data_IF_581763975369
#
_entry.id   IF_581763975369
#
_cell.length_a   1.000
_cell.length_b   1.000
_cell.length_c   1.000
_cell.angle_alpha   90.00
_cell.angle_beta   90.00
_cell.angle_gamma   90.00
#
_symmetry.space_group_name_H-M   'P 1'
#
loop_
_entity.id
_entity.type
_entity.pdbx_description
1 polymer ?
#
# COMPACT_ATOMS: atom_id res chain seq x y z
N UNK A 1 49.11 44.14 -12.37
CA UNK A 1 47.46 43.88 -11.73
C UNK A 1 47.01 43.37 -13.11
N UNK A 2 46.22 42.16 -12.88
CA UNK A 2 45.53 41.91 -13.66
C UNK A 2 44.20 40.91 -12.58
N UNK A 3 43.45 41.49 -13.23
CA UNK A 3 42.16 40.80 -12.21
C UNK A 3 41.44 39.68 -13.16
N UNK A 4 41.32 38.68 -12.76
CA UNK A 4 40.63 37.56 -13.05
C UNK A 4 39.11 37.77 -13.01
N UNK A 5 38.07 37.59 -13.96
CA UNK A 5 36.67 37.68 -13.23
C UNK A 5 36.47 35.83 -12.77
N UNK A 6 35.99 36.01 -11.42
CA UNK A 6 35.27 34.81 -10.81
C UNK A 6 34.00 33.92 -11.72
N UNK A 7 33.81 33.72 -12.64
CA UNK A 7 32.67 33.14 -13.02
C UNK A 7 32.06 32.04 -12.25
N UNK A 8 31.08 32.68 -11.14
CA UNK A 8 30.34 31.45 -10.67
C UNK A 8 29.30 30.61 -11.65
N UNK A 9 29.10 29.71 -11.53
CA UNK A 9 28.42 28.70 -12.40
C UNK A 9 27.08 28.48 -10.99
N UNK A 10 26.50 28.92 -11.46
CA UNK A 10 25.25 28.61 -10.99
C UNK A 10 24.42 27.69 -11.05
N UNK A 11 24.75 26.58 -10.50
CA UNK A 11 23.91 24.82 -11.41
C UNK A 11 23.00 25.51 -10.65
N UNK A 12 22.03 25.42 -11.93
CA UNK A 12 19.93 25.54 -12.02
C UNK A 12 20.02 23.70 -11.36
N UNK A 13 19.83 23.55 -10.51
CA UNK A 13 18.97 22.51 -9.64
C UNK A 13 17.50 22.64 -10.40
N UNK A 14 17.65 21.93 -12.05
CA UNK A 14 16.29 21.71 -12.07
C UNK A 14 15.64 20.33 -11.72
N UNK A 15 14.61 20.64 -10.16
CA UNK A 15 13.72 19.81 -10.00
C UNK A 15 13.07 19.50 -10.85
N UNK A 16 12.85 18.54 -11.37
CA UNK A 16 12.15 17.12 -12.85
C UNK A 16 10.90 17.16 -11.76
N UNK A 17 10.08 17.84 -11.40
CA UNK A 17 8.68 17.46 -10.46
C UNK A 17 7.91 17.19 -11.63
N UNK A 18 7.65 16.02 -11.67
CA UNK A 18 6.86 15.08 -13.13
C UNK A 18 5.13 16.49 -12.86
N UNK A 19 5.13 17.13 -13.38
CA UNK A 19 3.71 18.02 -13.62
C UNK A 19 2.45 17.18 -13.50
N UNK A 20 1.74 16.49 -12.94
CA UNK A 20 -0.06 16.46 -12.86
C UNK A 20 -0.18 17.59 -13.02
N UNK A 21 -0.52 18.44 -13.96
CA UNK A 21 -1.31 19.66 -14.00
C UNK A 21 -2.38 19.27 -15.12
N UNK A 22 -3.34 19.01 -14.64
CA UNK A 22 -5.02 19.05 -15.03
C UNK A 22 -4.66 21.10 -15.30
N UNK A 23 -3.99 21.36 -16.39
CA UNK A 23 -3.85 22.76 -16.35
C UNK A 23 -4.62 23.76 -16.21
N UNK A 24 -6.00 23.24 -15.06
CA UNK A 24 -7.01 24.13 -15.06
C UNK A 24 -7.55 23.61 -13.64
N UNK A 25 -7.45 22.67 -12.82
CA UNK A 25 -8.55 22.06 -11.95
C UNK A 25 -7.74 22.85 -10.49
N UNK A 26 -8.73 23.23 -9.66
CA UNK A 26 -8.79 23.92 -8.50
C UNK A 26 -9.30 22.52 -7.17
N UNK A 27 -8.46 22.61 -6.45
CA UNK A 27 -9.36 21.52 -5.72
C UNK A 27 -10.42 22.60 -4.87
N UNK A 28 -11.37 21.99 -4.69
CA UNK A 28 -11.95 22.59 -3.26
C UNK A 28 -11.00 22.73 -2.17
N UNK A 29 -11.83 24.18 -1.14
CA UNK A 29 -11.25 24.44 0.13
C UNK A 29 -12.06 24.17 1.11
N UNK A 30 -11.40 23.36 2.41
CA UNK A 30 -12.14 23.37 3.49
C UNK A 30 -12.55 24.85 3.88
N UNK A 31 -13.30 25.19 5.57
CA UNK A 31 -13.58 25.97 5.84
C UNK A 31 -12.08 26.92 6.29
N UNK A 32 -10.62 26.08 6.45
CA UNK A 32 -9.16 26.26 6.62
C UNK A 32 -8.06 26.88 5.69
N UNK A 33 -9.15 26.90 4.62
CA UNK A 33 -8.01 27.46 3.22
C UNK A 33 -7.34 26.11 3.08
N UNK A 34 -7.31 25.04 3.34
CA UNK A 34 -6.06 24.02 2.88
C UNK A 34 -7.06 23.21 2.01
N UNK A 35 -6.45 22.45 1.37
CA UNK A 35 -7.03 21.41 -0.53
C UNK A 35 -8.55 20.82 0.47
N UNK A 36 -9.32 20.50 -0.37
CA UNK A 36 -10.41 19.39 0.68
C UNK A 36 -9.96 18.14 0.21
N UNK A 37 -9.22 17.10 0.84
CA UNK A 37 -9.53 15.92 -0.04
C UNK A 37 -10.76 14.38 1.22
N UNK A 38 -11.48 15.59 1.85
CA UNK A 38 -12.23 15.02 2.90
C UNK A 38 -13.10 13.43 1.33
N UNK A 39 -13.52 12.83 1.84
CA UNK A 39 -14.34 11.74 1.14
C UNK A 39 -14.01 10.08 1.70
N UNK A 40 -15.08 9.26 1.03
CA UNK A 40 -14.47 8.22 0.55
C UNK A 40 -14.09 7.69 -0.58
N UNK A 41 -12.82 7.30 -0.72
CA UNK A 41 -11.62 6.79 -2.00
C UNK A 41 -11.51 5.20 -1.74
N UNK A 42 -11.62 4.98 -3.75
CA UNK A 42 -11.20 3.17 -3.63
C UNK A 42 -9.94 3.31 -4.49
N UNK A 43 -9.24 2.85 -4.13
CA UNK A 43 -7.28 2.17 -4.47
C UNK A 43 -7.29 1.06 -5.12
N UNK A 44 -8.35 0.50 -5.26
CA UNK A 44 -8.02 -1.04 -6.26
C UNK A 44 -7.71 -0.36 -7.75
N UNK A 45 -7.06 -1.45 -8.29
CA UNK A 45 -6.01 -0.68 -9.55
C UNK A 45 -5.80 -2.36 -10.34
N UNK A 46 -6.10 -2.00 -11.47
CA UNK A 46 -5.66 -2.66 -12.92
C UNK A 46 -4.45 -2.83 -12.97
N UNK A 47 -3.82 -1.57 -12.85
CA UNK A 47 -2.32 -1.44 -13.21
C UNK A 47 -1.44 -2.58 -12.15
N UNK A 48 -0.67 -3.12 -12.82
CA UNK A 48 0.40 -3.93 -12.27
C UNK A 48 1.09 -3.45 -10.92
N UNK A 49 1.69 -3.84 -10.22
CA UNK A 49 3.11 -2.88 -9.22
C UNK A 49 3.95 -2.89 -10.00
N UNK A 50 4.41 -3.76 -10.81
CA UNK A 50 5.91 -3.99 -11.40
C UNK A 50 5.49 -3.97 -13.07
N UNK A 51 6.20 -3.54 -13.91
CA UNK A 51 6.20 -3.11 -15.18
C UNK A 51 5.99 -4.48 -15.46
N UNK A 52 5.25 -5.14 -16.67
CA UNK A 52 5.29 -6.43 -17.09
C UNK A 52 6.30 -6.41 -18.06
N UNK A 53 7.39 -7.35 -18.37
CA UNK A 53 8.24 -7.12 -19.64
C UNK A 53 7.83 -7.00 -20.94
N UNK A 54 6.40 -7.21 -21.08
CA UNK A 54 6.00 -7.06 -22.54
C UNK A 54 5.39 -5.70 -22.92
N UNK A 55 6.13 -4.55 -22.35
CA UNK A 55 5.98 -3.21 -21.62
C UNK A 55 7.37 -2.73 -22.63
N UNK A 56 8.22 -3.62 -22.43
CA UNK A 56 9.96 -2.70 -21.89
C UNK A 56 9.82 -1.68 -20.88
N UNK A 57 10.29 -0.62 -21.78
CA UNK A 57 10.81 0.58 -20.83
C UNK A 57 9.40 1.99 -20.98
N UNK A 58 8.43 1.09 -21.70
CA UNK A 58 7.45 2.42 -21.83
C UNK A 58 6.50 2.25 -20.96
N UNK A 59 6.17 3.44 -20.44
CA UNK A 59 5.58 4.08 -19.40
C UNK A 59 4.66 4.04 -18.97
N UNK A 60 3.80 4.23 -20.69
CA UNK A 60 1.88 4.20 -20.83
C UNK A 60 1.35 3.50 -21.42
N UNK A 61 0.36 3.11 -21.39
CA UNK A 61 -0.10 2.06 -22.35
C UNK A 61 -0.98 2.79 -23.54
N UNK A 62 -0.98 1.95 -24.62
CA UNK A 62 -1.41 2.42 -25.36
C UNK A 62 -3.03 2.77 -25.65
N UNK A 63 -3.77 3.08 -26.78
CA UNK A 63 -5.30 3.04 -26.44
C UNK A 63 -6.16 1.56 -26.85
N UNK A 64 -4.98 1.12 -27.52
CA UNK A 64 -5.61 -0.82 -28.07
C UNK A 64 -5.87 -1.52 -26.55
N UNK A 65 -4.15 -1.04 -26.21
CA UNK A 65 -4.05 -1.79 -24.65
C UNK A 65 -4.89 -1.69 -23.73
N UNK A 66 -5.72 -0.44 -23.62
CA UNK A 66 -6.27 0.19 -22.61
C UNK A 66 -7.84 0.24 -23.00
N UNK A 67 -8.37 -0.37 -23.97
CA UNK A 67 -9.79 -1.22 -24.56
C UNK A 67 -9.71 -1.92 -24.44
N UNK A 68 -8.24 -3.01 -24.62
CA UNK A 68 -8.43 -4.45 -24.16
C UNK A 68 -7.99 -4.99 -22.21
N UNK A 69 -7.92 -3.75 -21.73
CA UNK A 69 -8.00 -3.69 -20.34
C UNK A 69 -9.53 -3.70 -20.23
N UNK A 70 -10.28 -2.38 -20.65
CA UNK A 70 -11.43 -2.60 -20.60
C UNK A 70 -12.48 -3.67 -20.61
N UNK A 71 -12.48 -3.80 -21.95
CA UNK A 71 -13.52 -5.12 -22.26
C UNK A 71 -13.37 -6.49 -21.59
N UNK A 72 -11.96 -6.39 -21.20
CA UNK A 72 -11.99 -7.70 -20.01
C UNK A 72 -12.24 -7.17 -18.54
N UNK A 73 -12.48 -6.59 -18.43
CA UNK A 73 -13.01 -5.78 -17.38
C UNK A 73 -14.24 -6.45 -17.10
N UNK A 74 -15.12 -5.36 -18.29
CA UNK A 74 -16.60 -5.49 -18.61
C UNK A 74 -17.08 -7.25 -19.19
N UNK A 75 -16.35 -8.45 -19.36
CA UNK A 75 -16.43 -9.49 -19.38
C UNK A 75 -16.27 -10.39 -18.24
N UNK A 76 -15.54 -9.55 -16.98
CA UNK A 76 -15.50 -10.26 -15.75
C UNK A 76 -16.63 -9.97 -15.13
N UNK A 77 -17.48 -8.60 -14.70
CA UNK A 77 -18.60 -8.26 -14.46
C UNK A 77 -19.67 -8.71 -14.77
N UNK A 78 -20.03 -8.77 -16.34
CA UNK A 78 -21.33 -9.68 -16.43
C UNK A 78 -20.55 -10.98 -16.05
N UNK A 79 -19.71 -11.81 -16.22
CA UNK A 79 -19.20 -13.25 -15.51
C UNK A 79 -19.28 -13.28 -14.20
N UNK A 80 -19.10 -12.50 -13.63
CA UNK A 80 -19.83 -12.63 -12.16
C UNK A 80 -21.12 -12.99 -11.40
N UNK A 81 -21.87 -12.65 -12.44
CA UNK A 81 -23.37 -12.49 -12.04
C UNK A 81 -23.71 -14.05 -12.53
N UNK A 82 -22.98 -14.73 -12.92
CA UNK A 82 -23.12 -16.31 -13.16
C UNK A 82 -22.61 -17.22 -12.38
N UNK A 83 -23.78 -17.81 -11.75
CA UNK A 83 -24.17 -18.71 -10.58
C UNK A 83 -23.16 -20.03 -10.75
N UNK A 84 -22.15 -19.76 -9.57
CA UNK A 84 -20.90 -20.89 -9.47
C UNK A 84 -21.67 -22.60 -9.71
N UNK A 85 -21.24 -23.28 -10.54
CA UNK A 85 -22.01 -24.36 -10.71
C UNK A 85 -21.81 -25.62 -9.64
N UNK A 86 -20.96 -25.24 -8.55
CA UNK A 86 -20.43 -26.14 -8.24
C UNK A 86 -19.52 -26.14 -6.61
N UNK A 87 -19.93 -24.76 -5.94
CA UNK A 87 -19.66 -25.33 -4.64
C UNK A 87 -18.51 -25.79 -4.02
N UNK A 88 -17.13 -25.72 -5.03
CA UNK A 88 -15.61 -26.08 -4.28
C UNK A 88 -15.51 -24.93 -3.09
N UNK A 89 -14.79 -25.81 -2.31
CA UNK A 89 -13.73 -24.71 -1.05
C UNK A 89 -13.00 -23.46 -1.89
N UNK A 90 -12.52 -23.71 -2.91
CA UNK A 90 -11.85 -23.19 -3.85
C UNK A 90 -12.50 -21.71 -3.92
N UNK A 91 -14.10 -21.85 -4.07
CA UNK A 91 -15.21 -20.69 -4.59
C UNK A 91 -15.35 -20.17 -3.81
N UNK A 92 -14.88 -20.08 -2.49
CA UNK A 92 -15.12 -18.99 -1.38
C UNK A 92 -14.79 -17.52 -1.50
N UNK A 93 -13.78 -17.47 -2.61
CA UNK A 93 -13.45 -15.96 -3.26
C UNK A 93 -13.81 -16.03 -5.04
N UNK A 94 -15.04 -16.05 -5.13
CA UNK A 94 -15.35 -15.89 -6.53
C UNK A 94 -15.35 -14.39 -7.14
N UNK A 95 -15.65 -14.18 -8.54
CA UNK A 95 -15.15 -12.98 -9.05
C UNK A 95 -15.88 -11.64 -8.37
N UNK A 96 -17.06 -12.08 -7.45
CA UNK A 96 -18.05 -11.22 -6.89
C UNK A 96 -17.14 -10.70 -6.02
N UNK A 97 -16.38 -11.19 -5.37
CA UNK A 97 -15.42 -10.44 -4.02
C UNK A 97 -14.40 -9.65 -4.59
N UNK A 98 -14.18 -9.94 -6.17
CA UNK A 98 -12.57 -9.31 -6.37
C UNK A 98 -13.00 -7.64 -6.98
N UNK A 99 -12.91 -6.67 -6.08
CA UNK A 99 -12.62 -5.54 -6.94
C UNK A 99 -11.97 -5.68 -8.42
N UNK A 100 -12.29 -4.60 -8.87
CA UNK A 100 -12.09 -4.20 -10.32
C UNK A 100 -11.60 -2.89 -10.15
N UNK A 101 -10.15 -2.92 -10.43
CA UNK A 101 -9.69 -1.15 -10.11
C UNK A 101 -9.76 -0.76 -11.20
N UNK A 102 -9.68 0.58 -11.38
CA UNK A 102 -9.56 1.76 -12.58
C UNK A 102 -7.64 2.00 -13.05
N UNK A 103 -7.58 2.14 -14.04
CA UNK A 103 -6.41 2.21 -14.55
C UNK A 103 -5.87 3.78 -14.75
N UNK A 104 -6.86 4.82 -13.64
CA UNK A 104 -6.83 6.02 -14.01
C UNK A 104 -6.79 6.76 -15.12
N UNK A 105 -6.94 7.87 -15.18
CA UNK A 105 -6.63 8.76 -16.08
C UNK A 105 -5.33 8.68 -17.09
N UNK A 106 -4.81 8.43 -16.74
CA UNK A 106 -3.23 8.58 -16.98
C UNK A 106 -2.87 6.61 -16.72
N UNK A 107 -2.96 5.75 -17.90
CA UNK A 107 -2.61 4.68 -17.87
C UNK A 107 -1.23 3.80 -18.01
N UNK A 108 -1.02 4.29 -16.76
CA UNK A 108 0.72 3.67 -16.80
C UNK A 108 0.40 2.02 -16.83
N UNK A 109 1.95 1.58 -17.26
CA UNK A 109 2.22 0.29 -17.50
C UNK A 109 2.80 -0.80 -16.30
N UNK A 110 2.96 0.59 -14.86
CA UNK A 110 3.02 -0.24 -13.80
C UNK A 110 2.74 0.87 -12.60
N UNK A 111 2.47 0.33 -11.43
CA UNK A 111 2.34 1.73 -10.31
C UNK A 111 3.59 2.01 -9.78
N UNK A 112 4.39 0.90 -9.99
CA UNK A 112 6.22 1.64 -9.72
C UNK A 112 6.67 2.53 -10.47
N UNK A 113 6.91 3.74 -10.44
CA UNK A 113 7.38 4.76 -11.57
C UNK A 113 8.73 5.41 -11.04
N UNK A 114 9.60 4.94 -10.06
CA UNK A 114 11.01 4.73 -9.84
C UNK A 114 11.26 3.80 -8.99
N UNK A 115 12.07 2.39 -8.93
CA UNK A 115 13.11 3.27 -10.74
C UNK A 115 12.29 3.24 -12.20
N UNK A 116 12.68 4.01 -12.97
CA UNK A 116 11.86 4.46 -13.80
C UNK A 116 11.66 3.11 -15.37
N UNK A 117 12.58 1.89 -14.66
CA UNK A 117 12.24 0.85 -15.14
C UNK A 117 10.69 0.02 -14.60
N UNK A 118 10.14 0.67 -13.93
CA UNK A 118 8.71 0.42 -13.38
C UNK A 118 9.16 -1.04 -12.45
N UNK A 119 10.27 -1.55 -11.99
CA UNK A 119 10.35 -2.54 -11.26
C UNK A 119 10.97 -2.19 -10.04
N UNK A 120 10.86 -3.36 -9.08
CA UNK A 120 11.51 -3.34 -7.65
C UNK A 120 13.26 -2.99 -8.15
N UNK A 121 13.99 -2.34 -7.25
CA UNK A 121 15.43 -2.31 -7.33
C UNK A 121 15.47 -3.40 -6.57
N UNK A 122 17.27 -3.59 -7.08
CA UNK A 122 17.35 -4.91 -6.25
C UNK A 122 17.80 -5.02 -4.65
N UNK A 123 17.41 -6.37 -4.21
CA UNK A 123 17.69 -6.12 -2.17
C UNK A 123 19.14 -5.78 -2.42
N UNK A 124 18.84 -5.06 -1.12
CA UNK A 124 20.50 -4.92 -0.15
C UNK A 124 20.80 -6.03 -0.15
N UNK A 125 22.62 -5.93 -0.03
CA UNK A 125 23.17 -6.88 0.56
C UNK A 125 23.16 -7.50 2.27
N UNK A 126 22.34 -8.57 2.33
CA UNK A 126 22.35 -8.99 3.79
C UNK A 126 20.36 -8.66 3.70
N UNK A 127 20.09 -8.22 2.96
CA UNK A 127 18.59 -7.64 3.25
C UNK A 127 17.43 -8.97 3.76
N UNK A 128 16.78 -8.91 4.74
CA UNK A 128 16.10 -10.09 4.92
C UNK A 128 14.48 -9.82 4.19
N UNK A 129 14.37 -10.93 3.38
CA UNK A 129 13.39 -11.47 2.16
C UNK A 129 12.22 -12.36 2.87
N UNK A 130 10.75 -12.04 3.11
CA UNK A 130 9.71 -12.76 3.40
C UNK A 130 9.60 -13.37 2.45
N UNK A 131 9.54 -14.65 2.51
CA UNK A 131 8.83 -15.55 0.97
C UNK A 131 7.63 -15.96 1.57
N UNK A 132 7.34 -15.87 2.37
CA UNK A 132 5.93 -15.85 2.86
C UNK A 132 5.50 -17.24 3.41
N UNK A 133 4.09 -17.66 3.92
CA UNK A 133 3.62 -18.91 4.04
C UNK A 133 3.68 -20.21 4.30
N UNK A 134 4.87 -20.49 2.93
CA UNK A 134 5.57 -21.48 3.00
C UNK A 134 6.80 -21.84 3.65
N UNK A 135 7.08 -21.14 4.01
CA UNK A 135 8.60 -21.31 4.25
C UNK A 135 9.07 -21.60 5.54
N UNK A 136 9.44 -22.76 5.93
CA UNK A 136 9.95 -23.27 7.72
C UNK A 136 9.67 -21.91 8.43
N UNK A 137 9.51 -22.26 9.53
CA UNK A 137 9.86 -21.61 10.78
C UNK A 137 11.55 -21.58 11.12
N UNK A 138 11.92 -20.35 11.32
CA UNK A 138 13.18 -19.78 11.73
C UNK A 138 13.54 -19.48 12.93
N UNK A 139 14.00 -20.08 13.57
CA UNK A 139 14.32 -20.15 14.69
C UNK A 139 14.99 -18.32 15.73
N UNK A 140 14.31 -17.99 16.01
CA UNK A 140 14.15 -16.67 16.89
C UNK A 140 14.19 -15.73 15.63
N UNK A 141 13.70 -15.76 14.79
CA UNK A 141 12.97 -15.02 13.46
C UNK A 141 11.53 -14.93 13.46
N UNK A 142 10.92 -14.03 14.47
CA UNK A 142 9.42 -14.01 14.97
C UNK A 142 8.91 -13.02 14.54
N UNK A 143 9.10 -11.50 14.74
CA UNK A 143 8.81 -10.55 14.11
C UNK A 143 8.26 -10.06 12.62
N UNK A 144 9.13 -10.74 11.58
CA UNK A 144 8.34 -10.39 10.30
C UNK A 144 8.03 -11.38 9.96
N UNK A 145 6.88 -10.50 9.33
CA UNK A 145 5.28 -11.36 8.89
C UNK A 145 4.93 -10.64 7.71
N UNK A 146 4.87 -11.51 6.77
CA UNK A 146 3.91 -11.15 5.35
C UNK A 146 2.71 -11.20 5.89
N UNK A 147 1.85 -10.24 5.74
CA UNK A 147 0.43 -9.72 6.24
C UNK A 147 -0.79 -10.71 5.89
N UNK A 148 -0.18 -11.39 4.60
CA UNK A 148 -1.43 -12.19 4.17
C UNK A 148 -1.29 -14.33 4.83
N UNK A 149 -0.23 -14.39 5.16
CA UNK A 149 0.29 -15.46 5.67
C UNK A 149 0.81 -15.42 7.11
N UNK A 150 1.35 -17.05 7.65
CA UNK A 150 1.52 -17.60 9.07
C UNK A 150 2.49 -18.10 8.41
N UNK A 151 3.66 -18.17 9.27
CA UNK A 151 4.65 -19.24 9.35
C UNK A 151 4.59 -20.70 9.86
N UNK A 152 4.68 -20.34 11.22
CA UNK A 152 4.10 -21.42 12.63
C UNK A 152 2.93 -21.58 12.96
N UNK A 153 2.29 -22.39 14.09
CA UNK A 153 1.23 -22.77 14.31
C UNK A 153 1.07 -23.36 16.26
N UNK A 154 2.18 -22.68 16.45
CA UNK A 154 2.70 -23.22 18.04
C UNK A 154 1.95 -22.00 18.59
N UNK A 155 1.68 -20.82 18.30
CA UNK A 155 0.79 -19.86 19.03
C UNK A 155 0.34 -18.68 18.00
N UNK A 156 -0.74 -18.20 18.51
CA UNK A 156 -1.52 -16.99 17.50
C UNK A 156 -0.18 -15.91 16.52
N UNK A 157 0.76 -15.81 17.51
CA UNK A 157 1.79 -14.49 17.35
C UNK A 157 3.19 -15.41 16.05
N UNK A 158 2.49 -16.93 15.98
CA UNK A 158 3.55 -17.35 14.24
C UNK A 158 2.60 -17.33 13.11
N UNK A 159 1.62 -16.65 13.48
CA UNK A 159 0.42 -16.21 12.34
C UNK A 159 0.50 -14.55 11.56
N UNK A 160 0.61 -14.74 10.29
CA UNK A 160 0.32 -13.19 9.78
C UNK A 160 -0.52 -12.04 10.38
N UNK A 161 -0.07 -10.81 10.43
CA UNK A 161 -0.97 -9.92 10.53
C UNK A 161 -1.95 -9.56 10.54
N UNK A 162 -2.58 -10.21 9.29
CA UNK A 162 -3.93 -10.16 8.63
C UNK A 162 -4.71 -11.18 9.59
N UNK A 163 -4.07 -12.28 9.40
CA UNK A 163 -5.26 -13.72 10.30
C UNK A 163 -5.48 -12.89 11.68
N UNK A 164 -4.20 -11.99 12.15
CA UNK A 164 -4.07 -11.55 13.95
C UNK A 164 -5.56 -10.48 13.55
N UNK A 165 -5.70 -10.09 12.43
CA UNK A 165 -6.43 -8.37 12.49
C UNK A 165 -5.73 -7.26 13.27
N UNK A 166 -4.09 -7.78 13.11
CA UNK A 166 -3.36 -6.22 13.27
C UNK A 166 -3.03 -5.50 12.58
N UNK A 167 -2.51 -5.44 10.98
CA UNK A 167 -2.85 -4.58 9.99
C UNK A 167 -3.08 -5.52 8.71
N UNK A 168 -4.32 -4.94 8.29
CA UNK A 168 -4.31 -5.07 6.95
C UNK A 168 -3.32 -5.44 5.53
N UNK A 169 -3.55 -6.65 4.68
CA UNK A 169 -2.43 -6.54 3.67
C UNK A 169 -2.46 -5.59 2.70
N UNK A 170 -3.70 -4.83 2.84
CA UNK A 170 -3.52 -3.57 2.01
C UNK A 170 -3.52 -2.12 2.19
N UNK A 171 -3.08 -2.46 3.87
CA UNK A 171 -3.15 -1.16 4.60
C UNK A 171 -2.45 -0.30 4.54
N UNK A 172 -1.19 -0.74 4.66
CA UNK A 172 -0.04 -0.23 4.69
C UNK A 172 0.54 0.52 5.51
N UNK A 173 1.19 1.54 6.02
CA UNK A 173 1.64 2.29 4.74
C UNK A 173 3.01 1.54 4.17
N UNK A 174 3.40 1.78 3.15
CA UNK A 174 2.27 3.08 2.12
C UNK A 174 0.70 2.39 1.33
N UNK A 175 0.00 2.57 1.19
CA UNK A 175 -1.44 1.87 0.99
C UNK A 175 -1.34 0.65 -0.83
N UNK A 176 -1.43 -0.21 -0.67
CA UNK A 176 -1.39 -0.96 -1.96
C UNK A 176 -2.93 -1.85 -2.21
N UNK A 177 -2.84 -1.60 -3.28
CA UNK A 177 -4.16 -2.31 -4.34
C UNK A 177 -4.17 -4.12 -3.93
N UNK A 178 -5.08 -4.04 -3.58
CA UNK A 178 -5.60 -5.72 -3.45
C UNK A 178 -6.74 -6.36 -3.96
N UNK A 179 -7.25 -7.85 -3.89
CA UNK A 179 -8.26 -7.88 -4.34
C UNK A 179 -9.59 -7.59 -3.76
N UNK A 180 -9.79 -7.43 -2.76
CA UNK A 180 -10.82 -6.46 -2.54
C UNK A 180 -10.95 -5.50 -0.66
N UNK A 181 -11.52 -5.06 -0.48
CA UNK A 181 -11.78 -4.11 0.74
C UNK A 181 -10.48 -2.51 0.38
N UNK A 182 -10.70 -2.24 -0.98
CA UNK A 182 -9.82 -1.13 -1.40
C UNK A 182 -10.30 0.12 -1.20
N UNK A 183 -10.81 0.33 -0.24
CA UNK A 183 -11.62 1.83 0.32
C UNK A 183 -10.42 2.48 1.61
N UNK A 184 -10.50 3.35 1.93
CA UNK A 184 -10.50 4.75 2.64
C UNK A 184 -10.70 5.56 3.10
N UNK A 185 -11.40 6.45 3.48
CA UNK A 185 -11.55 7.56 3.76
C UNK A 185 -10.89 8.69 4.59
N UNK A 186 -10.83 9.73 4.08
CA UNK A 186 -9.98 11.03 4.57
C UNK A 186 -10.91 11.84 5.51
N UNK A 187 -10.47 12.13 6.44
CA UNK A 187 -10.99 13.33 7.01
C UNK A 187 -10.11 14.32 7.67
N UNK A 188 -10.69 15.44 7.89
CA UNK A 188 -9.81 16.64 7.63
C UNK A 188 -10.17 17.43 9.00
N UNK A 189 -9.39 18.12 9.89
CA UNK A 189 -9.76 19.16 10.69
C UNK A 189 -8.38 20.13 10.36
N UNK A 190 -8.64 21.12 11.25
CA UNK A 190 -7.53 22.28 10.74
C UNK A 190 -6.16 21.67 11.20
N UNK A 191 -6.27 20.86 12.23
CA UNK A 191 -4.77 20.59 12.49
C UNK A 191 -4.30 18.98 12.17
N UNK A 192 -5.22 18.50 12.06
CA UNK A 192 -5.17 17.06 11.71
C UNK A 192 -5.50 15.97 10.35
N UNK A 193 -4.95 15.16 9.54
CA UNK A 193 -5.79 14.32 8.67
C UNK A 193 -5.74 13.20 9.26
N UNK A 194 -6.76 11.91 8.89
CA UNK A 194 -7.08 11.22 9.44
C UNK A 194 -7.37 10.22 8.42
N UNK A 195 -6.54 9.48 8.20
CA UNK A 195 -6.66 8.23 7.01
C UNK A 195 -7.26 7.01 7.36
N UNK A 196 -8.75 6.44 7.03
CA UNK A 196 -8.72 4.90 7.70
C UNK A 196 -9.28 4.19 6.83
N UNK A 197 -8.48 3.17 6.84
CA UNK A 197 -8.65 2.08 5.92
C UNK A 197 -9.73 1.57 6.05
N UNK A 198 -10.32 1.03 5.20
CA UNK A 198 -11.03 -0.07 5.24
C UNK A 198 -10.78 -1.61 5.96
N UNK A 199 -10.10 -2.20 5.69
CA UNK A 199 -9.25 -3.23 5.91
C UNK A 199 -8.63 -3.25 7.17
N UNK A 200 -9.37 -4.03 8.02
CA UNK A 200 -9.19 -3.65 9.71
C UNK A 200 -9.31 -2.34 10.77
N UNK A 201 -9.89 -1.76 9.81
CA UNK A 201 -10.26 -0.46 10.33
C UNK A 201 -9.13 0.09 10.77
N UNK A 202 -7.80 -0.10 10.15
CA UNK A 202 -6.82 0.74 10.99
C UNK A 202 -7.35 2.45 10.33
N UNK A 203 -6.69 3.03 11.31
CA UNK A 203 -6.53 4.61 11.10
C UNK A 203 -4.87 5.17 11.72
N UNK A 204 -4.96 5.91 10.43
CA UNK A 204 -3.40 6.82 10.82
C UNK A 204 -4.14 8.58 11.13
N UNK A 205 -3.74 9.29 12.08
CA UNK A 205 -3.76 10.06 12.45
C UNK A 205 -2.92 11.11 12.01
N UNK A 206 -2.68 11.75 11.40
CA UNK A 206 -1.77 12.37 11.08
C UNK A 206 -1.83 14.11 11.24
N UNK A 207 -0.82 14.51 12.52
CA UNK A 207 -0.97 15.73 12.57
C UNK A 207 -0.30 17.15 11.69
N UNK A 208 -0.61 18.13 11.56
CA UNK A 208 -0.24 18.92 10.35
C UNK A 208 0.87 20.07 11.14
N UNK A 209 0.71 19.84 12.21
CA UNK A 209 1.64 20.73 13.25
C UNK A 209 2.93 20.77 12.97
N UNK A 210 3.84 21.51 13.52
CA UNK A 210 5.13 21.43 14.27
C UNK A 210 5.97 20.90 15.38
N UNK A 211 5.05 19.20 15.89
CA UNK A 211 4.78 18.71 16.76
C UNK A 211 6.24 17.60 16.60
N UNK A 212 7.25 17.67 18.02
CA UNK A 212 8.65 16.83 17.19
C UNK A 212 7.72 15.59 17.37
N UNK A 213 8.74 14.61 16.16
CA UNK A 213 8.41 13.12 16.25
C UNK A 213 8.61 12.48 17.18
N UNK A 214 7.77 10.97 17.39
CA UNK A 214 8.60 10.83 18.77
C UNK A 214 9.56 9.78 19.31
N UNK A 215 10.06 9.48 20.01
CA UNK A 215 11.52 9.18 20.08
C UNK A 215 11.90 7.94 19.65
N UNK A 216 12.91 8.03 19.13
CA UNK A 216 13.04 6.25 17.83
C UNK A 216 13.59 5.30 18.71
N UNK A 217 13.14 5.06 19.51
CA UNK A 217 13.16 3.59 20.44
C UNK A 217 11.40 3.72 20.29
N UNK A 218 10.34 4.08 20.04
CA UNK A 218 8.87 4.11 20.05
C UNK A 218 8.62 3.59 18.70
N UNK A 219 8.52 2.35 18.21
CA UNK A 219 8.16 1.40 17.31
C UNK A 219 6.54 1.28 16.88
N UNK A 220 5.80 1.97 16.19
CA UNK A 220 4.27 1.44 15.64
C UNK A 220 4.56 0.68 14.52
N UNK A 221 3.36 0.11 14.51
CA UNK A 221 2.95 -0.95 13.17
C UNK A 221 2.46 0.25 12.01
N UNK A 222 2.12 1.42 12.16
CA UNK A 222 1.96 2.11 10.92
C UNK A 222 2.90 3.65 11.03
N UNK A 223 3.84 3.27 11.84
CA UNK A 223 5.00 4.13 12.29
C UNK A 223 4.45 5.55 12.91
N UNK A 224 5.46 6.95 13.13
CA UNK A 224 4.81 8.04 13.25
C UNK A 224 4.99 8.81 12.14
N UNK A 225 3.75 9.42 11.81
CA UNK A 225 3.19 10.05 10.86
C UNK A 225 3.19 11.49 11.05
N UNK A 226 3.73 12.23 10.15
CA UNK A 226 3.33 13.82 10.01
C UNK A 226 3.18 14.50 8.92
N UNK A 227 2.32 15.51 9.04
CA UNK A 227 1.90 16.15 7.63
C UNK A 227 2.36 17.36 7.36
N UNK A 228 2.08 17.91 6.58
CA UNK A 228 2.22 19.65 5.82
C UNK A 228 1.95 19.59 4.58
N UNK A 229 1.30 20.51 3.84
CA UNK A 229 0.32 21.32 2.88
C UNK A 229 2.05 21.62 2.18
N UNK A 230 2.46 21.45 0.85
CA UNK A 230 2.99 21.78 -0.69
C UNK A 230 2.07 22.02 -1.05
N UNK A 231 1.58 23.32 -1.76
CA UNK A 231 0.61 24.18 -2.12
C UNK A 231 -0.70 22.93 -2.12
N UNK A 232 -1.31 22.42 -3.23
CA UNK A 232 -2.73 21.80 -3.19
C UNK A 232 -2.02 20.20 -2.54
N UNK A 233 -1.08 19.95 -2.64
CA UNK A 233 -0.57 18.34 -1.62
C UNK A 233 -0.70 18.37 -0.60
N UNK A 234 -1.23 17.77 0.30
CA UNK A 234 -0.71 16.85 1.40
C UNK A 234 0.37 15.79 1.45
N UNK A 235 1.26 16.20 1.89
CA UNK A 235 2.85 15.28 1.79
C UNK A 235 2.59 15.05 3.55
N UNK A 236 2.80 13.86 4.01
CA UNK A 236 2.98 12.66 4.76
C UNK A 236 4.43 12.39 5.00
N UNK A 237 4.94 12.40 5.60
CA UNK A 237 6.19 11.61 6.45
C UNK A 237 6.16 10.64 7.73
N UNK A 238 6.25 9.14 7.15
CA UNK A 238 6.28 8.37 8.47
C UNK A 238 7.56 7.66 8.70
N UNK A 239 7.91 7.35 9.89
CA UNK A 239 8.74 6.44 10.35
C UNK A 239 8.82 5.73 12.17
N UNK A 240 9.60 5.53 12.49
CA UNK A 240 9.17 4.96 13.75
C UNK A 240 8.77 3.32 13.63
N UNK A 241 8.51 2.37 12.30
CA UNK A 241 8.02 1.63 12.11
C UNK A 241 8.92 0.46 13.45
N UNK A 242 7.91 -0.49 14.23
CA UNK A 242 8.44 -1.37 14.91
C UNK A 242 9.27 -2.68 14.55
N UNK A 243 9.38 -2.72 13.18
CA UNK A 243 9.96 -3.76 12.76
C UNK A 243 9.41 -4.93 12.67
N UNK A 244 8.38 -5.45 12.97
CA UNK A 244 7.31 -6.60 12.78
C UNK A 244 6.82 -6.91 11.51
N UNK A 245 6.99 -6.51 10.55
CA UNK A 245 6.72 -6.47 9.19
C UNK A 245 7.61 -6.29 8.41
N UNK A 246 7.28 -6.44 6.89
CA UNK A 246 8.16 -6.36 5.73
C UNK A 246 7.95 -4.84 5.83
N UNK A 247 9.08 -4.23 5.24
CA UNK A 247 9.00 -2.79 4.38
C UNK A 247 8.32 -2.35 3.52
N UNK A 248 8.57 -3.41 2.47
CA UNK A 248 7.80 -3.19 1.02
C UNK A 248 7.80 -4.35 0.21
N UNK A 249 6.53 -4.91 -0.26
CA UNK A 249 6.82 -6.37 -0.46
C UNK A 249 7.30 -7.01 -0.37
N UNK A 250 8.34 -7.88 -0.41
CA UNK A 250 8.61 -9.22 0.32
C UNK A 250 10.40 -8.87 1.30
N UNK A 251 10.32 -7.34 1.24
CA UNK A 251 11.80 -7.32 1.50
C UNK A 251 11.45 -6.26 2.36
N UNK A 252 12.80 -6.37 3.75
CA UNK A 252 13.13 -5.79 4.42
C UNK A 252 12.32 -5.72 6.13
N UNK A 253 12.54 -5.10 7.11
CA UNK A 253 12.11 -4.96 8.45
C UNK A 253 11.04 -4.31 9.15
N UNK A 254 10.80 -2.91 7.79
CA UNK A 254 10.13 -2.12 8.11
C UNK A 254 11.11 -0.85 9.32
N UNK A 255 11.95 -1.38 9.98
CA UNK A 255 12.29 -0.82 11.23
C UNK A 255 13.65 0.60 10.87
N UNK A 256 13.74 0.60 9.62
CA UNK A 256 14.51 1.25 8.96
C UNK A 256 14.05 1.78 7.70
N UNK A 257 12.77 2.23 7.75
CA UNK A 257 12.05 2.33 6.42
C UNK A 257 11.65 3.84 6.81
N UNK A 258 12.00 4.80 5.67
CA UNK A 258 11.10 6.17 5.96
C UNK A 258 9.91 6.16 4.30
N UNK A 259 9.04 6.21 4.76
CA UNK A 259 7.84 6.94 3.53
C UNK A 259 7.13 8.26 3.65
N UNK A 260 7.46 8.43 2.07
CA UNK A 260 6.70 9.78 2.29
C UNK A 260 5.83 9.40 1.16
N UNK A 261 4.65 9.79 1.70
CA UNK A 261 3.44 10.03 0.86
C UNK A 261 2.50 11.43 0.38
N UNK A 262 2.09 11.23 -0.84
CA UNK A 262 1.74 12.34 -1.28
C UNK A 262 -0.05 12.41 -1.67
N UNK A 263 -0.49 13.57 -1.84
CA UNK A 263 -2.34 13.28 -2.06
C UNK A 263 -2.60 14.29 -2.49
N UNK A 264 -2.60 14.10 -3.51
CA UNK A 264 -3.04 15.43 -4.66
C UNK A 264 -4.14 15.60 -5.69
N UNK A 265 -5.68 16.05 -5.17
CA UNK A 265 -6.61 15.80 -5.56
C UNK A 265 -6.50 16.80 -7.08
N UNK A 266 -6.79 15.44 -8.25
CA UNK A 266 -6.72 16.32 -9.54
C UNK A 266 -8.09 16.45 -10.11
N UNK A 267 -9.43 15.70 -9.39
CA UNK A 267 -10.43 16.33 -9.98
C UNK A 267 -11.32 16.46 -8.93
N UNK A 268 -12.78 16.08 -8.99
CA UNK A 268 -13.71 16.11 -7.99
C UNK A 268 -13.75 14.52 -7.99
N UNK A 269 -13.43 13.83 -9.20
CA UNK A 269 -13.65 12.38 -8.35
C UNK A 269 -12.41 11.50 -8.43
N UNK A 270 -11.10 12.31 -8.57
CA UNK A 270 -9.78 11.32 -8.17
C UNK A 270 -8.92 12.00 -7.26
N UNK A 271 -7.67 11.89 -7.01
CA UNK A 271 -6.44 12.12 -6.24
C UNK A 271 -5.46 11.19 -6.67
N UNK A 272 -4.39 11.53 -6.91
CA UNK A 272 -3.48 11.16 -7.28
C UNK A 272 -2.83 10.74 -5.44
N UNK A 273 -2.37 9.55 -5.78
CA UNK A 273 -1.48 9.00 -4.48
C UNK A 273 -0.49 8.55 -4.39
N UNK A 274 0.84 9.42 -4.51
CA UNK A 274 1.97 8.87 -4.76
C UNK A 274 2.72 8.38 -3.27
N UNK A 275 3.39 7.21 -3.34
CA UNK A 275 4.34 6.87 -2.45
C UNK A 275 5.93 7.08 -2.67
N UNK A 276 6.59 7.43 -1.66
CA UNK A 276 8.49 6.92 -1.99
C UNK A 276 8.53 6.01 -0.30
N UNK A 277 8.97 5.11 -0.90
CA UNK A 277 9.83 3.91 0.13
C UNK A 277 11.34 4.11 0.14
N UNK A 278 12.00 4.81 0.75
CA UNK A 278 13.30 4.56 1.44
C UNK A 278 13.55 3.35 2.33
N UNK A 279 14.64 2.61 2.13
CA UNK A 279 15.05 1.65 3.17
C UNK A 279 16.36 0.87 2.84
N UNK A 280 17.24 1.74 3.27
CA UNK A 280 18.55 1.35 2.49
C UNK A 280 18.44 -0.33 2.98
N UNK A 281 18.52 -1.04 4.21
CA UNK A 281 18.46 -2.25 4.44
C UNK A 281 17.78 -3.12 3.70
N UNK A 282 16.89 -2.90 2.87
CA UNK A 282 16.16 -3.88 2.15
C UNK A 282 16.44 -3.54 0.60
N UNK A 283 16.41 -2.21 0.59
CA UNK A 283 16.89 -2.10 -0.99
C UNK A 283 18.16 -1.16 -1.51
N UNK A 284 18.48 -1.53 -2.49
CA UNK A 284 19.95 -0.72 -2.97
C UNK A 284 18.91 0.87 -3.87
N UNK A 285 18.54 0.87 -3.93
CA UNK A 285 17.52 2.32 -4.03
C UNK A 285 15.93 2.48 -3.55
N UNK A 286 15.59 3.96 -3.48
CA UNK A 286 14.13 4.26 -3.71
C UNK A 286 13.34 3.47 -3.86
N UNK A 287 12.36 3.23 -4.00
CA UNK A 287 10.87 2.57 -4.69
C UNK A 287 9.68 4.08 -4.86
N UNK A 288 9.59 4.81 -6.02
CA UNK A 288 8.29 5.32 -6.22
C UNK A 288 7.49 4.56 -6.73
N UNK A 289 5.93 4.80 -6.24
CA UNK A 289 4.46 4.64 -7.12
C UNK A 289 3.65 5.57 -7.23
N UNK A 290 3.08 5.01 -7.84
CA UNK A 290 1.47 6.05 -7.96
C UNK A 290 0.36 5.31 -8.14
N UNK A 291 -0.42 5.44 -7.21
CA UNK A 291 -1.96 5.05 -7.48
C UNK A 291 -3.10 5.96 -7.64
N UNK A 292 -4.43 5.89 -8.85
CA UNK A 292 -5.24 6.81 -8.60
C UNK A 292 -6.46 6.12 -7.78
N UNK A 293 -6.56 7.14 -6.93
CA UNK A 293 -7.95 7.13 -6.12
C UNK A 293 -9.26 7.64 -6.23
N UNK A 294 -10.12 6.69 -6.67
CA UNK A 294 -10.94 7.08 -7.43
C UNK A 294 -12.44 7.31 -5.65
N UNK A 295 -13.10 8.23 -6.70
CA UNK A 295 -13.99 9.04 -5.49
C UNK A 295 -15.43 8.00 -5.04
N UNK A 296 -16.27 7.68 -4.08
CA UNK A 296 -16.91 6.74 -3.79
C UNK A 296 -18.08 7.13 -3.27
N UNK A 297 -19.22 7.15 -3.56
CA UNK A 297 -20.75 7.90 -3.09
C UNK A 297 -20.97 7.14 -2.35
N UNK A 298 -20.34 7.05 -0.79
CA UNK A 298 -21.27 6.25 0.13
C UNK A 298 -20.79 6.40 1.26
N UNK A 299 -20.81 5.57 2.45
CA UNK A 299 -19.94 5.30 3.63
C UNK A 299 -18.82 4.40 3.91
N UNK A 300 -17.94 4.40 4.67
CA UNK A 300 -16.94 3.38 4.40
C UNK A 300 -17.91 2.44 5.66
N UNK A 301 -17.99 1.03 5.36
CA UNK A 301 -18.29 -0.28 6.43
C UNK A 301 -16.86 -0.78 7.34
N UNK A 302 -17.77 -1.04 8.24
CA UNK A 302 -16.86 -1.60 9.16
C UNK A 302 -16.37 -2.99 8.42
N UNK A 303 -14.94 -3.60 8.75
CA UNK A 303 -14.31 -4.62 8.76
C UNK A 303 -14.38 -5.19 9.97
N UNK A 304 -15.24 -6.56 10.28
CA UNK A 304 -15.29 -6.87 11.58
C UNK A 304 -14.46 -7.93 11.55
N UNK A 305 -12.93 -7.75 11.66
CA UNK A 305 -12.39 -8.81 11.26
C UNK A 305 -12.25 -9.96 12.54
N UNK A 306 -12.26 -8.96 13.86
CA UNK A 306 -12.50 -9.78 15.31
C UNK A 306 -13.69 -10.82 15.52
N UNK A 307 -14.67 -10.09 15.14
CA UNK A 307 -16.04 -10.73 15.18
C UNK A 307 -15.79 -12.34 14.77
N UNK A 308 -15.58 -12.29 13.08
CA UNK A 308 -15.45 -13.46 12.26
C UNK A 308 -14.15 -14.53 12.05
N UNK A 309 -13.12 -13.92 13.26
CA UNK A 309 -11.93 -14.71 13.27
C UNK A 309 -12.10 -16.00 12.94
N UNK A 310 -12.99 -17.04 12.55
CA UNK A 310 -12.82 -18.27 13.12
C UNK A 310 -11.56 -19.11 12.72
N UNK A 311 -11.44 -18.26 11.81
CA UNK A 311 -9.84 -19.32 11.05
C UNK A 311 -8.60 -19.26 11.44
N UNK A 312 -8.16 -18.64 12.82
CA UNK A 312 -7.02 -18.42 13.74
C UNK A 312 -7.13 -19.52 14.28
N UNK A 313 -8.20 -19.41 15.34
CA UNK A 313 -8.88 -20.48 16.18
C UNK A 313 -8.40 -21.91 15.57
N UNK A 314 -9.15 -21.87 14.34
CA UNK A 314 -9.37 -23.66 14.04
C UNK A 314 -7.91 -23.92 13.33
N UNK A 315 -6.92 -22.74 12.61
CA UNK A 315 -6.21 -23.03 12.69
C UNK A 315 -5.19 -23.66 13.44
N UNK A 316 -5.03 -23.20 14.73
CA UNK A 316 -4.13 -23.66 16.00
C UNK A 316 -5.02 -25.09 16.81
N UNK A 317 -6.04 -25.14 16.21
CA UNK A 317 -6.60 -26.15 17.39
C UNK A 317 -6.27 -27.61 15.83
N UNK A 318 -6.33 -27.10 14.93
CA UNK A 318 -5.65 -28.07 14.33
C UNK A 318 -4.61 -28.66 14.60
N UNK A 319 -3.71 -27.71 14.28
CA UNK A 319 -2.19 -27.87 14.89
C UNK A 319 -2.12 -29.24 16.17
N UNK A 320 -2.50 -28.56 16.73
CA UNK A 320 -2.73 -29.17 18.21
C UNK A 320 -3.61 -30.75 18.10
N UNK A 321 -4.22 -30.52 17.10
CA UNK A 321 -4.96 -32.35 17.01
C UNK A 321 -4.19 -33.24 16.07
N UNK A 322 -3.61 -32.75 15.72
CA UNK A 322 -2.67 -33.46 14.63
C UNK A 322 -1.56 -33.76 15.48
N UNK A 323 -0.79 -32.91 16.09
CA UNK A 323 0.30 -32.94 17.49
C UNK A 323 -0.13 -34.31 18.42
N UNK A 324 -1.60 -34.10 18.64
CA UNK A 324 -1.81 -35.35 19.83
C UNK A 324 -2.04 -36.64 19.07
N UNK A 325 -2.44 -36.86 17.57
CA UNK A 325 -1.80 -37.76 16.41
C UNK A 325 -1.02 -38.08 16.82
N UNK A 326 0.01 -37.35 16.47
CA UNK A 326 0.97 -37.78 15.81
C UNK A 326 1.64 -38.39 17.49
N UNK A 327 1.68 -37.81 18.33
CA UNK A 327 1.97 -38.92 20.15
C UNK A 327 1.85 -39.89 20.13
N UNK A 328 0.18 -40.37 19.49
CA UNK A 328 -0.20 -41.47 19.91
C UNK A 328 0.02 -42.20 18.44
N UNK A 329 0.95 -41.86 17.94
CA UNK A 329 1.60 -42.67 17.00
C UNK A 329 0.10 -43.30 15.75
N UNK A 330 -0.99 -42.54 16.00
CA UNK A 330 -1.90 -42.67 14.30
C UNK A 330 -1.46 -41.58 13.26
N UNK A 331 -1.42 -41.95 11.84
CA UNK A 331 -1.05 -41.69 10.63
C UNK A 331 -2.47 -41.25 10.02
#
# INVERSE_FOLDING_TARGET
MNLRPLLLIIASFLLWGNAWSAEDYQAPKTEWDQPDLQGVWNFSSDIPMQRPSQYGEREYMTEEEIAEIRSRRTARDEGSDAAIPNGGVNEAYNDFWVETGGIGDVARTSIIVYPTNGRLPPYAEGAIVVQGRLDPDIDGERPVRFTGGGIGSDGPEDRGLGERCIVGFNAGPPIQPSLYNNNLQIVQSRDHVVIMIEMVHDARIVPLDEHSPLDDSIGLWSGDSRGHWEGDTLVVESRNFNGLTQSFGAGGKSDDKFLTERFTRLSDDSIAYEFTVDDPQAYTDKITGIIPLTKVDGLLYEYACHEGNYGLLNILRGARAEEARAAAGIQ
#
